data_IF_610002928789
#
_entry.id   IF_610002928789
#
_cell.length_a   1.000
_cell.length_b   1.000
_cell.length_c   1.000
_cell.angle_alpha   90.00
_cell.angle_beta   90.00
_cell.angle_gamma   90.00
#
_symmetry.space_group_name_H-M   'P 1'
#
loop_
_entity.id
_entity.type
_entity.pdbx_description
1 polymer ?
#
# COMPACT_ATOMS: atom_id res chain seq x y z
N UNK A 1 38.00 30.06 -26.32
CA UNK A 1 38.63 30.24 -24.98
C UNK A 1 37.15 30.54 -24.20
N UNK A 2 36.91 29.68 -22.86
CA UNK A 2 35.35 29.52 -23.23
C UNK A 2 35.65 30.55 -21.50
N UNK A 3 33.86 31.29 -21.01
CA UNK A 3 34.55 31.85 -20.18
C UNK A 3 32.76 31.78 -19.22
N UNK A 4 32.02 30.82 -19.39
CA UNK A 4 30.80 30.93 -18.44
C UNK A 4 30.98 31.51 -17.03
N UNK A 5 30.71 32.44 -16.71
CA UNK A 5 30.85 33.01 -15.51
C UNK A 5 29.09 32.34 -14.77
N UNK A 6 29.49 30.73 -13.93
CA UNK A 6 27.91 30.68 -13.11
C UNK A 6 27.96 31.18 -11.60
N UNK A 7 26.58 31.96 -11.91
CA UNK A 7 26.06 32.81 -10.68
C UNK A 7 25.80 31.53 -9.98
N UNK A 8 26.69 31.28 -8.74
CA UNK A 8 26.16 30.63 -7.73
C UNK A 8 25.41 31.16 -6.83
N UNK A 9 24.43 31.11 -6.81
CA UNK A 9 23.25 31.60 -5.61
C UNK A 9 23.28 30.64 -4.52
N UNK A 10 23.60 31.66 -3.24
CA UNK A 10 23.59 31.01 -2.23
C UNK A 10 21.72 30.48 -1.77
N UNK A 11 21.89 29.29 -0.90
CA UNK A 11 21.12 28.95 -0.25
C UNK A 11 20.81 29.32 0.73
N UNK A 12 20.60 30.29 1.83
CA UNK A 12 20.33 31.17 3.02
C UNK A 12 19.02 30.57 3.37
N UNK A 13 18.53 29.33 3.58
CA UNK A 13 16.91 29.48 4.49
C UNK A 13 17.02 29.21 5.74
N UNK A 14 17.12 30.26 6.03
CA UNK A 14 16.90 31.32 7.62
C UNK A 14 15.44 31.14 7.36
N UNK A 15 14.17 30.29 6.93
CA UNK A 15 13.04 30.56 7.13
C UNK A 15 12.16 29.50 7.60
N UNK A 16 12.46 29.46 9.02
CA UNK A 16 11.60 28.11 10.03
C UNK A 16 9.94 28.57 9.84
N UNK A 17 9.30 28.49 8.85
CA UNK A 17 7.66 28.16 8.43
C UNK A 17 7.88 26.55 9.01
N UNK A 18 7.25 26.83 10.39
CA UNK A 18 7.12 25.64 11.09
C UNK A 18 5.45 25.14 10.53
N UNK A 19 6.07 24.31 9.40
CA UNK A 19 5.00 23.41 8.93
C UNK A 19 4.37 22.56 9.74
N UNK A 20 3.46 22.48 10.25
CA UNK A 20 2.38 21.79 11.06
C UNK A 20 2.33 20.35 10.79
N UNK A 21 3.30 19.50 11.06
CA UNK A 21 3.29 18.40 10.65
C UNK A 21 1.54 17.80 11.00
N UNK A 22 0.85 17.32 9.61
CA UNK A 22 -0.14 16.44 10.20
C UNK A 22 -0.13 14.77 10.83
N UNK A 23 1.12 14.29 10.40
CA UNK A 23 1.83 13.44 11.58
C UNK A 23 2.12 13.28 12.34
N UNK A 24 2.03 12.29 13.37
CA UNK A 24 2.77 12.18 14.77
C UNK A 24 4.00 12.18 14.41
N UNK A 25 5.15 12.30 15.13
CA UNK A 25 6.10 11.16 15.40
C UNK A 25 6.03 10.08 15.74
N UNK A 26 7.08 9.36 15.53
CA UNK A 26 7.41 7.83 15.37
C UNK A 26 7.09 7.32 16.85
N UNK A 27 7.36 8.12 18.20
CA UNK A 27 7.23 7.73 19.62
C UNK A 27 6.03 8.31 19.66
N UNK A 28 5.74 9.24 19.28
CA UNK A 28 4.04 9.16 19.68
C UNK A 28 2.65 8.77 18.91
N UNK A 29 3.08 8.07 17.74
CA UNK A 29 2.50 7.08 17.22
C UNK A 29 2.54 5.56 17.51
N UNK A 30 3.79 5.58 18.36
CA UNK A 30 3.44 3.70 19.06
C UNK A 30 2.98 3.96 20.34
N UNK A 31 2.77 5.37 21.06
CA UNK A 31 2.89 5.51 22.71
C UNK A 31 0.90 5.67 22.20
N UNK A 32 0.51 6.11 20.88
CA UNK A 32 -0.70 6.63 20.54
C UNK A 32 -1.39 7.56 21.12
N UNK A 33 -0.52 9.06 21.45
CA UNK A 33 -1.07 10.04 22.25
C UNK A 33 -0.88 11.09 21.05
N UNK A 34 -1.39 12.10 21.51
CA UNK A 34 -1.01 13.25 20.91
C UNK A 34 0.17 14.23 20.91
N UNK A 35 0.46 14.47 18.99
CA UNK A 35 1.96 15.06 19.14
C UNK A 35 1.59 16.40 18.63
N UNK A 36 2.36 17.47 19.08
CA UNK A 36 1.73 18.53 18.65
C UNK A 36 2.80 19.24 17.51
N UNK A 37 3.70 17.83 17.02
CA UNK A 37 4.43 18.59 15.20
C UNK A 37 5.95 19.20 15.24
N UNK A 38 6.26 19.52 16.73
CA UNK A 38 7.06 20.32 16.72
C UNK A 38 8.66 19.09 16.99
N UNK A 39 9.84 20.22 16.57
CA UNK A 39 11.09 19.11 16.73
C UNK A 39 11.69 19.87 17.80
N UNK A 40 11.88 18.91 19.53
CA UNK A 40 11.48 17.71 19.17
C UNK A 40 9.89 18.05 19.78
N UNK A 41 9.35 16.79 19.90
CA UNK A 41 7.75 17.09 19.97
C UNK A 41 8.15 17.39 21.74
N UNK A 42 6.38 18.26 22.51
CA UNK A 42 6.82 18.67 23.73
C UNK A 42 6.53 16.98 24.48
N UNK A 43 6.28 15.82 24.09
CA UNK A 43 6.15 15.13 24.82
C UNK A 43 7.26 14.02 24.76
N UNK A 44 8.15 14.27 23.38
CA UNK A 44 9.45 13.49 23.63
C UNK A 44 10.39 14.77 24.37
N UNK A 45 10.32 15.95 24.54
CA UNK A 45 11.34 16.67 25.19
C UNK A 45 11.17 16.29 26.72
N UNK A 46 9.88 16.65 27.17
CA UNK A 46 9.81 15.78 28.61
C UNK A 46 10.19 14.50 29.26
N UNK A 47 9.55 14.02 28.10
CA UNK A 47 10.43 11.90 28.52
C UNK A 47 11.57 11.91 28.19
N UNK A 48 12.55 12.34 27.62
CA UNK A 48 13.80 12.83 26.63
C UNK A 48 14.04 11.22 25.62
N UNK A 49 12.80 11.41 24.92
CA UNK A 49 13.02 10.22 23.91
C UNK A 49 12.92 11.08 22.24
N UNK A 50 14.08 9.60 21.90
CA UNK A 50 14.38 10.55 20.29
C UNK A 50 13.16 10.87 19.36
N UNK A 51 12.68 11.82 19.10
CA UNK A 51 11.93 11.93 17.97
C UNK A 51 12.17 12.37 16.84
N UNK A 52 11.61 11.21 16.36
CA UNK A 52 11.94 10.93 14.96
C UNK A 52 10.43 11.11 14.25
N UNK A 53 10.86 11.47 13.00
CA UNK A 53 9.09 11.56 12.14
C UNK A 53 9.83 10.79 10.55
N UNK A 54 9.49 9.68 11.02
CA UNK A 54 9.89 8.67 9.37
C UNK A 54 9.61 9.48 8.16
N UNK A 55 10.25 9.81 7.30
CA UNK A 55 9.89 9.94 6.48
C UNK A 55 9.49 8.73 5.65
N UNK A 56 7.96 9.23 4.49
CA UNK A 56 7.47 8.19 3.89
C UNK A 56 8.44 7.23 3.46
N UNK A 57 8.67 5.90 3.85
CA UNK A 57 9.50 5.32 2.80
C UNK A 57 9.25 4.93 0.98
N UNK A 58 9.91 5.80 0.40
CA UNK A 58 9.30 5.11 -0.85
C UNK A 58 9.23 3.80 -1.68
N UNK A 59 7.86 3.61 -1.08
CA UNK A 59 7.22 2.02 -1.13
C UNK A 59 8.56 1.78 -2.18
N UNK A 60 9.50 0.83 -1.88
CA UNK A 60 10.01 -0.12 -2.57
C UNK A 60 9.27 -0.90 -3.47
N UNK A 61 9.00 -1.18 -5.07
CA UNK A 61 8.39 -1.51 -5.54
C UNK A 61 8.61 -3.10 -5.49
N UNK A 62 8.09 -3.21 -4.27
CA UNK A 62 7.54 -4.65 -3.99
C UNK A 62 7.22 -5.65 -5.38
N UNK A 63 7.79 -6.43 -5.54
CA UNK A 63 7.50 -6.95 -7.67
C UNK A 63 6.07 -7.74 -6.83
N UNK A 64 4.55 -7.23 -7.27
CA UNK A 64 3.78 -7.81 -7.20
C UNK A 64 3.71 -8.95 -7.29
N UNK A 65 3.26 -10.13 -6.78
CA UNK A 65 2.73 -11.49 -6.90
C UNK A 65 2.16 -11.33 -8.13
N UNK A 66 3.21 -12.33 -8.91
CA UNK A 66 2.70 -12.40 -10.28
C UNK A 66 1.33 -13.52 -9.67
N UNK A 67 0.05 -12.87 -9.81
CA UNK A 67 -0.71 -13.75 -10.03
C UNK A 67 -1.02 -14.40 -11.17
N UNK A 68 -0.98 -15.63 -11.34
CA UNK A 68 -1.36 -16.71 -12.31
C UNK A 68 -2.34 -16.34 -13.15
N UNK A 69 -3.03 -16.61 -13.94
CA UNK A 69 -4.51 -16.39 -14.52
C UNK A 69 -4.98 -17.89 -15.19
N UNK A 70 -5.52 -18.71 -14.06
CA UNK A 70 -5.86 -20.14 -14.43
C UNK A 70 -7.46 -20.19 -15.38
N UNK A 71 -7.79 -19.06 -15.30
CA UNK A 71 -9.54 -18.89 -16.45
C UNK A 71 -9.32 -19.66 -17.80
N UNK A 72 -7.90 -19.69 -18.53
CA UNK A 72 -8.00 -19.90 -20.05
C UNK A 72 -7.95 -21.59 -19.52
N UNK A 73 -7.12 -22.38 -18.65
CA UNK A 73 -6.65 -23.44 -18.37
C UNK A 73 -8.42 -24.21 -17.83
N UNK A 74 -9.03 -23.69 -17.23
CA UNK A 74 -10.53 -23.70 -16.38
C UNK A 74 -11.85 -23.97 -17.89
N UNK A 75 -12.09 -22.89 -18.34
CA UNK A 75 -12.30 -22.63 -19.72
C UNK A 75 -12.27 -24.08 -20.75
N UNK A 76 -11.00 -24.19 -20.95
CA UNK A 76 -10.48 -25.57 -21.88
C UNK A 76 -10.68 -27.20 -21.13
N UNK A 77 -10.57 -27.06 -19.71
CA UNK A 77 -11.16 -28.21 -19.09
C UNK A 77 -12.86 -28.36 -19.04
N UNK A 78 -13.60 -27.48 -19.13
CA UNK A 78 -14.60 -27.32 -18.85
C UNK A 78 -15.11 -27.72 -20.22
N UNK A 79 -14.91 -27.23 -21.19
CA UNK A 79 -15.44 -27.53 -22.65
C UNK A 79 -15.02 -28.71 -22.80
N UNK A 80 -13.86 -29.47 -22.48
CA UNK A 80 -13.39 -30.96 -22.85
C UNK A 80 -14.54 -31.91 -21.82
N UNK A 81 -14.78 -31.36 -20.61
CA UNK A 81 -15.86 -32.75 -19.66
C UNK A 81 -17.12 -32.30 -20.38
N UNK A 82 -17.53 -31.18 -21.12
CA UNK A 82 -19.06 -30.85 -21.70
C UNK A 82 -19.02 -32.14 -22.76
N UNK A 83 -18.70 -31.78 -23.56
CA UNK A 83 -17.87 -33.12 -24.53
C UNK A 83 -18.03 -34.41 -24.32
N UNK A 84 -17.71 -34.80 -23.29
CA UNK A 84 -17.64 -36.30 -22.81
C UNK A 84 -18.52 -36.50 -22.16
N UNK A 85 -19.40 -35.46 -21.75
CA UNK A 85 -20.55 -35.80 -20.77
C UNK A 85 -21.73 -36.20 -21.50
N UNK A 86 -21.78 -35.30 -23.09
CA UNK A 86 -22.51 -35.29 -24.11
C UNK A 86 -22.76 -36.73 -24.97
N UNK A 87 -21.53 -36.94 -24.65
CA UNK A 87 -21.55 -38.35 -25.62
C UNK A 87 -21.78 -39.49 -24.45
N UNK A 88 -21.75 -39.45 -23.14
CA UNK A 88 -22.06 -40.33 -22.26
C UNK A 88 -23.26 -40.90 -22.25
N UNK A 89 -24.34 -39.67 -22.36
CA UNK A 89 -25.64 -39.27 -22.57
C UNK A 89 -26.04 -38.61 -20.07
N UNK A 90 -25.05 -38.94 -19.93
CA UNK A 90 -24.77 -38.22 -18.29
C UNK A 90 -25.73 -36.54 -18.41
N UNK A 91 -26.26 -36.86 -17.48
CA UNK A 91 -27.04 -35.30 -17.00
C UNK A 91 -25.98 -34.87 -16.45
N UNK A 92 -25.85 -33.55 -15.74
CA UNK A 92 -24.71 -32.72 -15.06
C UNK A 92 -25.16 -33.22 -14.01
N UNK A 93 -24.74 -33.33 -12.47
CA UNK A 93 -24.92 -33.69 -11.50
C UNK A 93 -25.29 -31.95 -11.21
N UNK A 94 -26.18 -31.35 -10.23
CA UNK A 94 -26.49 -30.04 -9.72
C UNK A 94 -24.85 -29.48 -9.10
N UNK A 95 -24.21 -28.74 -9.58
CA UNK A 95 -23.28 -27.86 -8.92
C UNK A 95 -23.60 -28.07 -7.60
N UNK A 96 -22.54 -28.83 -6.78
CA UNK A 96 -22.18 -28.57 -5.52
C UNK A 96 -22.49 -26.83 -4.74
N UNK A 97 -23.33 -26.38 -4.03
CA UNK A 97 -23.36 -24.96 -3.93
C UNK A 97 -22.33 -25.11 -2.64
N UNK A 98 -21.63 -24.88 -3.45
CA UNK A 98 -19.79 -24.22 -2.07
C UNK A 98 -19.82 -23.10 -2.11
N UNK A 99 -20.90 -22.84 -0.50
CA UNK A 99 -20.57 -21.48 -0.31
C UNK A 99 -19.23 -21.21 0.44
N UNK A 100 -18.66 -20.33 -0.53
CA UNK A 100 -17.15 -20.32 0.03
C UNK A 100 -17.23 -18.96 0.99
N UNK A 101 -17.20 -19.61 2.26
CA UNK A 101 -17.70 -18.70 3.33
C UNK A 101 -16.30 -17.47 3.56
N UNK A 102 -15.27 -17.49 2.68
CA UNK A 102 -14.46 -16.59 2.59
C UNK A 102 -14.71 -15.49 1.21
N UNK A 103 -15.68 -14.90 1.50
CA UNK A 103 -15.96 -13.08 0.62
C UNK A 103 -15.32 -12.52 1.60
N UNK A 104 -13.93 -12.25 0.89
CA UNK A 104 -13.37 -11.16 1.93
C UNK A 104 -14.05 -10.16 1.35
N UNK A 105 -15.01 -9.04 1.75
CA UNK A 105 -15.39 -7.99 1.73
C UNK A 105 -14.46 -7.01 1.25
N UNK A 106 -14.00 -6.38 0.27
CA UNK A 106 -13.43 -5.44 -0.17
C UNK A 106 -14.25 -4.52 -0.16
N UNK A 107 -13.65 -3.44 1.08
CA UNK A 107 -15.24 -2.18 1.56
C UNK A 107 -14.61 -1.27 0.07
N UNK A 108 -16.03 -1.15 -0.94
CA UNK A 108 -15.47 -0.02 -1.49
C UNK A 108 -15.56 1.13 -1.34
N UNK A 109 -13.86 1.99 -1.68
CA UNK A 109 -13.76 3.44 -1.21
C UNK A 109 -14.57 4.34 -1.83
N UNK A 110 -15.47 4.99 -1.32
CA UNK A 110 -16.11 6.23 -2.11
C UNK A 110 -15.04 7.10 -1.93
N UNK A 111 -14.94 7.29 -3.63
CA UNK A 111 -14.61 8.69 -3.42
C UNK A 111 -13.28 9.62 -3.13
#
# INVERSE_FOLDING_TARGET
>A
MDSNLKKKKKADDNNTIKKKSSRACAPCRKRKVKCNGQLPCDRCSRTKSTCVYDKPQQKKDTPKPAVENHEPRLRALEKFLRQISNLLEVSDPDPPLYSNSNQVSIPAGKR
#
